data_IF_354076615928
#
_entry.id   IF_354076615928
#
_cell.length_a   1.000
_cell.length_b   1.000
_cell.length_c   1.000
_cell.angle_alpha   90.00
_cell.angle_beta   90.00
_cell.angle_gamma   90.00
#
_symmetry.space_group_name_H-M   'P 1'
#
loop_
_entity.id
_entity.type
_entity.pdbx_description
1 polymer ?
#
# COMPACT_ATOMS: atom_id res chain seq x y z
N UNK A 1 -7.50 -12.15 13.09
CA UNK A 1 -7.14 -11.41 11.78
C UNK A 1 -8.06 -12.09 10.70
N UNK A 2 -8.65 -10.99 9.96
CA UNK A 2 -8.74 -11.37 8.94
C UNK A 2 -8.16 -11.61 7.28
N UNK A 3 -7.80 -12.65 7.31
CA UNK A 3 -7.01 -13.29 6.50
C UNK A 3 -8.09 -12.67 4.93
N UNK A 4 -7.49 -11.49 4.27
CA UNK A 4 -8.07 -11.49 3.19
C UNK A 4 -8.03 -12.90 2.10
N UNK A 5 -9.04 -13.78 1.81
CA UNK A 5 -8.68 -14.55 1.04
C UNK A 5 -8.94 -14.66 -0.31
N UNK A 6 -9.41 -13.36 -0.94
CA UNK A 6 -9.01 -12.76 -1.93
C UNK A 6 -7.75 -11.52 -1.94
N UNK A 7 -7.37 -11.79 -3.00
CA UNK A 7 -6.01 -10.99 -3.01
C UNK A 7 -5.95 -9.17 -3.26
N UNK A 8 -7.22 -9.08 -3.98
CA UNK A 8 -8.16 -7.80 -4.21
C UNK A 8 -9.09 -7.58 -3.84
N UNK A 9 -9.96 -6.82 -3.26
CA UNK A 9 -10.72 -6.71 -2.59
C UNK A 9 -11.48 -4.61 -2.87
N UNK A 10 -13.36 -4.71 -2.74
CA UNK A 10 -13.80 -3.56 -2.91
C UNK A 10 -14.26 -3.11 -1.38
N UNK A 11 -14.19 -2.22 -0.71
CA UNK A 11 -14.76 -1.79 0.96
C UNK A 11 -15.59 -1.12 0.53
N UNK A 12 -16.58 -1.22 1.31
CA UNK A 12 -18.30 -0.63 1.51
C UNK A 12 -17.61 1.12 1.40
N UNK A 13 -16.64 1.69 2.15
CA UNK A 13 -16.44 2.81 1.87
C UNK A 13 -15.70 3.54 0.43
N UNK A 14 -15.56 2.75 -0.20
CA UNK A 14 -15.09 2.99 -1.52
C UNK A 14 -13.52 3.10 -1.52
N UNK A 15 -12.70 2.38 -0.43
CA UNK A 15 -11.54 2.13 -0.52
C UNK A 15 -11.28 0.72 -1.31
N UNK A 16 -10.04 0.65 -1.34
CA UNK A 16 -8.95 -0.94 -1.75
C UNK A 16 -8.42 -1.54 -0.79
N UNK A 17 -8.34 -3.14 -0.52
CA UNK A 17 -7.75 -3.70 0.21
C UNK A 17 -7.08 -4.89 -0.33
N UNK A 18 -5.88 -5.03 -0.25
CA UNK A 18 -4.98 -5.80 -0.96
C UNK A 18 -4.09 -6.55 -0.56
N UNK A 19 -3.25 -8.17 -1.06
CA UNK A 19 -2.27 -7.92 -0.90
C UNK A 19 -2.71 -9.60 0.33
N UNK A 20 -1.27 -10.89 0.56
CA UNK A 20 -1.50 -11.77 0.82
C UNK A 20 0.08 -12.20 1.58
N UNK A 21 0.29 -11.15 2.29
CA UNK A 21 1.80 -12.02 2.84
C UNK A 21 2.43 -13.39 3.04
N UNK A 22 1.02 -14.14 3.65
CA UNK A 22 1.02 -15.87 4.43
C UNK A 22 0.79 -16.57 2.90
N UNK A 23 0.87 -15.63 1.66
CA UNK A 23 1.15 -17.03 0.73
C UNK A 23 2.90 -17.19 0.17
N UNK A 24 3.05 -18.55 0.70
CA UNK A 24 3.95 -19.10 -0.17
C UNK A 24 4.75 -19.21 -1.33
N UNK A 25 3.53 -18.73 -2.34
CA UNK A 25 4.15 -18.80 -3.71
C UNK A 25 3.39 -17.49 -4.24
N UNK A 26 4.00 -16.79 -5.32
CA UNK A 26 3.13 -15.72 -6.08
C UNK A 26 1.90 -15.80 -6.40
N UNK A 27 0.79 -14.88 -6.01
CA UNK A 27 -0.46 -15.10 -6.97
C UNK A 27 -0.48 -14.04 -7.19
N UNK A 28 -1.49 -13.77 -8.13
CA UNK A 28 -2.04 -12.45 -8.90
C UNK A 28 -3.87 -12.84 -9.06
N UNK A 29 -4.15 -11.34 -8.71
CA UNK A 29 -5.14 -10.67 -9.67
C UNK A 29 -5.48 -9.68 -10.46
N UNK A 30 -5.46 -9.74 -11.65
CA UNK A 30 -5.74 -9.01 -12.33
C UNK A 30 -6.58 -8.61 -13.22
N UNK A 31 -7.41 -6.94 -13.97
CA UNK A 31 -8.25 -6.56 -14.29
C UNK A 31 -9.14 -6.37 -13.42
N UNK A 32 -9.01 -6.61 -12.51
CA UNK A 32 -9.98 -5.59 -10.84
C UNK A 32 -10.62 -4.74 -10.84
N UNK A 33 -11.81 -4.47 -11.67
CA UNK A 33 -12.23 -2.93 -11.82
C UNK A 33 -12.68 -2.08 -10.25
N UNK A 34 -12.71 -1.43 -9.82
CA UNK A 34 -12.64 -0.71 -8.73
C UNK A 34 -12.97 1.31 -9.22
N UNK A 35 -14.01 2.02 -8.72
CA UNK A 35 -14.22 3.48 -9.03
C UNK A 35 -14.00 3.52 -10.27
N UNK A 36 -13.89 2.41 -11.60
CA UNK A 36 -14.10 3.32 -12.85
C UNK A 36 -12.26 2.86 -13.58
N UNK A 37 -11.32 2.33 -12.86
CA UNK A 37 -10.27 2.27 -12.60
C UNK A 37 -9.80 0.62 -12.89
N UNK A 38 -8.69 -0.03 -13.39
CA UNK A 38 -8.85 -1.17 -13.53
C UNK A 38 -7.44 -1.85 -12.65
N UNK A 39 -7.14 -2.42 -12.06
CA UNK A 39 -5.90 -2.89 -10.72
C UNK A 39 -5.72 -4.20 -11.14
N UNK A 40 -4.33 -4.47 -10.64
CA UNK A 40 -4.03 -5.51 -10.58
C UNK A 40 -3.01 -5.61 -9.32
N UNK A 41 -3.06 -6.64 -8.75
CA UNK A 41 -2.23 -7.18 -7.62
C UNK A 41 -1.49 -8.04 -7.76
N UNK A 42 -0.46 -8.41 -7.26
CA UNK A 42 0.93 -9.79 -7.19
C UNK A 42 1.13 -9.49 -5.18
N UNK A 43 1.26 -10.76 -5.14
CA UNK A 43 1.58 -10.83 -3.65
C UNK A 43 1.85 -12.06 -3.33
N UNK A 44 2.86 -12.13 -2.57
CA UNK A 44 3.28 -13.45 -1.29
C UNK A 44 4.46 -13.14 -0.76
N UNK A 45 4.62 -14.01 0.26
CA UNK A 45 5.23 -13.23 1.68
C UNK A 45 6.68 -12.40 1.37
N UNK A 46 7.17 -12.45 0.01
CA UNK A 46 8.33 -11.72 -0.42
C UNK A 46 8.33 -10.43 -1.02
N UNK A 47 6.94 -10.45 -1.45
CA UNK A 47 6.72 -8.52 -1.92
C UNK A 47 5.04 -8.81 -2.23
N UNK A 48 4.61 -7.67 -1.87
CA UNK A 48 3.30 -6.97 -2.32
C UNK A 48 3.29 -6.00 -3.67
N UNK A 49 2.59 -5.83 -4.95
CA UNK A 49 3.00 -5.27 -5.69
C UNK A 49 1.11 -4.98 -5.86
N UNK A 50 0.95 -3.61 -5.91
CA UNK A 50 -0.47 -2.97 -6.97
C UNK A 50 0.11 -2.15 -7.98
N UNK A 51 -0.51 -2.21 -9.54
CA UNK A 51 -1.20 -1.82 -10.05
C UNK A 51 -2.24 -1.37 -10.62
N UNK A 52 -2.67 0.02 -10.63
CA UNK A 52 -3.77 0.83 -11.37
C UNK A 52 -3.52 1.41 -12.70
N UNK A 53 -4.35 1.33 -13.91
CA UNK A 53 -4.68 0.92 -15.40
C UNK A 53 -3.13 1.10 -16.03
N UNK A 54 -2.26 0.06 -15.51
CA UNK A 54 -1.31 -0.60 -16.01
C UNK A 54 0.50 0.53 -15.45
N UNK A 55 -0.39 1.37 -14.52
CA UNK A 55 0.56 2.21 -13.54
C UNK A 55 1.35 2.03 -12.39
N UNK A 56 2.36 1.72 -11.82
CA UNK A 56 2.60 1.73 -10.57
C UNK A 56 1.90 2.12 -9.45
N UNK A 57 1.38 1.50 -8.40
CA UNK A 57 0.77 2.45 -7.33
C UNK A 57 1.47 2.39 -5.63
N UNK A 58 1.74 0.95 -5.26
CA UNK A 58 2.34 0.32 -4.07
C UNK A 58 2.97 -0.99 -4.47
N UNK A 59 4.07 -0.75 -3.79
CA UNK A 59 5.36 -1.90 -3.42
C UNK A 59 5.40 -1.99 -2.16
N UNK A 60 5.65 -3.42 -1.53
CA UNK A 60 5.94 -3.41 0.08
C UNK A 60 7.29 -5.12 0.11
N UNK A 61 8.36 -4.62 0.23
CA UNK A 61 9.34 -6.20 0.54
C UNK A 61 9.89 -5.99 1.89
N UNK A 62 9.36 -7.13 3.06
CA UNK A 62 8.70 -8.05 2.43
C UNK A 62 7.39 -7.93 2.20
N UNK A 63 6.50 -8.83 1.72
CA UNK A 63 4.97 -8.60 1.21
C UNK A 63 4.21 -8.26 2.44
N UNK A 64 3.24 -7.49 1.91
CA UNK A 64 2.01 -6.97 3.45
C UNK A 64 0.70 -7.71 2.65
N UNK A 65 -0.17 -7.15 3.36
CA UNK A 65 -1.74 -7.09 3.01
C UNK A 65 -1.98 -5.23 3.47
N UNK A 66 -2.73 -4.60 2.42
CA UNK A 66 -3.13 -3.40 2.77
C UNK A 66 -4.57 -3.41 2.78
N UNK A 67 -4.72 -2.80 3.95
CA UNK A 67 -6.26 -2.39 4.20
C UNK A 67 -6.61 -1.03 3.98
N UNK A 68 -7.98 -1.10 3.07
CA UNK A 68 -8.48 0.55 2.94
C UNK A 68 -7.96 1.59 2.53
N UNK A 69 -6.72 1.22 1.61
CA UNK A 69 -6.45 1.84 0.55
C UNK A 69 -7.25 3.05 0.27
N UNK A 70 -6.71 4.42 0.79
CA UNK A 70 -7.81 5.25 -0.29
C UNK A 70 -6.20 6.69 -0.42
N UNK A 71 -6.53 6.58 -1.71
CA UNK A 71 -5.99 7.73 -2.77
C UNK A 71 -6.28 8.92 -3.09
N UNK A 72 -5.92 10.07 -2.85
CA UNK A 72 -6.64 11.38 -3.25
C UNK A 72 -5.45 12.41 -3.60
N UNK A 73 -5.86 13.91 -4.62
CA UNK A 73 -4.94 14.16 -4.59
C UNK A 73 -3.87 15.05 -3.89
N UNK A 74 -4.47 15.10 -2.19
CA UNK A 74 -3.76 15.21 -1.06
C UNK A 74 -3.07 14.10 -0.81
N UNK A 75 -3.16 12.76 -1.18
CA UNK A 75 -2.20 11.77 -0.41
C UNK A 75 -3.26 10.74 -0.26
N UNK A 76 -2.50 9.63 0.24
CA UNK A 76 -2.60 8.03 0.67
C UNK A 76 -2.84 8.17 2.03
N UNK A 77 -4.10 7.48 2.20
CA UNK A 77 -4.13 6.69 4.06
C UNK A 77 -4.52 5.54 3.51
N UNK A 78 -3.68 4.35 4.64
CA UNK A 78 -3.96 3.03 4.16
C UNK A 78 -4.07 2.00 6.49
N UNK A 79 -3.98 0.97 6.00
CA UNK A 79 -3.60 -0.09 7.11
C UNK A 79 -3.00 -0.95 6.66
N UNK A 80 -1.40 -1.08 7.02
CA UNK A 80 -0.91 -2.58 6.65
C UNK A 80 -0.12 -3.26 7.77
N UNK A 81 -0.09 -4.27 7.48
CA UNK A 81 -0.07 -5.79 7.97
C UNK A 81 0.81 -6.44 7.21
N UNK A 82 2.15 -7.32 8.27
CA UNK A 82 3.06 -7.88 8.02
C UNK A 82 3.36 -9.04 8.92
N UNK A 83 4.36 -9.83 8.26
CA UNK A 83 5.63 -10.62 9.57
C UNK A 83 6.66 -10.19 10.07
N UNK A 84 7.39 -9.12 9.25
CA UNK A 84 8.53 -8.56 9.64
C UNK A 84 7.69 -7.05 9.16
N UNK A 85 8.99 -6.13 9.76
CA UNK A 85 9.65 -4.96 8.96
C UNK A 85 9.44 -4.75 7.49
N UNK A 86 8.79 -3.90 6.95
CA UNK A 86 8.99 -3.79 5.26
C UNK A 86 9.48 -2.75 5.27
N UNK A 87 10.16 -2.19 3.75
CA UNK A 87 9.95 -0.96 3.21
C UNK A 87 8.88 -0.89 1.90
N UNK A 88 8.20 0.19 2.34
CA UNK A 88 6.84 0.64 1.44
C UNK A 88 7.46 1.53 0.20
N UNK A 89 7.00 1.48 -0.78
CA UNK A 89 7.22 2.43 -1.88
C UNK A 89 6.02 2.77 -2.70
N UNK A 90 6.08 4.01 -2.93
CA UNK A 90 4.25 4.62 -2.88
C UNK A 90 4.66 5.51 -4.45
N UNK A 91 3.65 5.42 -4.99
CA UNK A 91 3.79 6.35 -6.41
C UNK A 91 2.88 7.01 -6.08
N UNK A 92 3.21 8.61 -6.24
CA UNK A 92 2.40 10.04 -5.64
C UNK A 92 3.11 10.96 -6.94
N UNK A 93 3.31 12.24 -6.74
CA UNK A 93 3.31 13.27 -7.87
C UNK A 93 4.30 13.54 -7.48
N UNK A 94 5.04 13.53 -8.46
CA UNK A 94 6.75 14.18 -8.69
C UNK A 94 7.13 15.40 -8.23
N UNK A 95 8.35 15.13 -7.63
CA UNK A 95 8.73 16.38 -7.27
C UNK A 95 8.25 17.24 -5.51
N UNK A 96 7.13 16.30 -5.15
CA UNK A 96 6.28 17.02 -3.98
C UNK A 96 6.84 16.79 -2.78
N UNK A 97 6.75 17.91 -1.93
CA UNK A 97 6.88 17.47 -0.76
C UNK A 97 6.02 16.61 0.31
N UNK A 98 5.85 15.91 1.20
CA UNK A 98 4.95 14.90 1.72
C UNK A 98 5.39 14.61 3.27
N UNK A 99 4.22 14.80 4.28
CA UNK A 99 4.02 14.51 5.52
C UNK A 99 3.87 13.11 5.60
N UNK A 100 4.30 12.09 6.47
CA UNK A 100 3.68 11.35 6.66
C UNK A 100 3.90 10.77 8.40
N UNK A 101 2.64 10.29 8.57
CA UNK A 101 2.16 9.75 10.27
C UNK A 101 2.36 8.69 10.07
N UNK A 102 2.73 7.06 10.66
CA UNK A 102 2.70 6.25 11.41
C UNK A 102 1.69 6.17 12.57
N UNK A 103 1.23 5.51 12.62
CA UNK A 103 0.24 5.00 13.82
C UNK A 103 -0.30 6.49 15.07
N UNK A 104 -0.65 7.32 14.26
CA UNK A 104 -0.62 8.89 14.61
C UNK A 104 0.38 9.70 14.39
N UNK A 105 1.77 9.33 15.10
CA UNK A 105 2.78 9.58 15.15
C UNK A 105 3.73 10.43 13.97
N UNK A 106 4.11 11.54 13.69
CA UNK A 106 4.95 12.45 12.91
C UNK A 106 5.96 11.43 12.29
N UNK A 107 6.30 10.72 11.45
CA UNK A 107 7.31 10.12 10.74
C UNK A 107 8.75 10.69 10.04
N UNK A 108 8.37 12.48 9.58
CA UNK A 108 8.97 13.12 9.51
C UNK A 108 8.44 13.49 7.80
N UNK A 109 9.37 14.65 7.29
CA UNK A 109 8.80 15.17 5.99
C UNK A 109 10.13 14.60 5.05
N UNK A 110 9.46 14.09 3.98
CA UNK A 110 10.25 13.50 2.33
C UNK A 110 9.47 14.10 0.78
N UNK A 111 10.59 14.32 0.47
CA UNK A 111 10.43 14.59 -1.01
C UNK A 111 10.02 13.29 -1.92
N UNK A 112 9.23 13.63 -3.31
CA UNK A 112 8.89 12.37 -3.81
C UNK A 112 10.53 12.62 -4.73
N UNK A 113 11.07 11.18 -5.68
CA UNK A 113 12.36 11.18 -6.82
C UNK A 113 11.21 11.85 -7.69
N UNK A 114 12.08 12.15 -9.23
CA UNK A 114 12.26 12.46 -10.37
C UNK A 114 10.66 11.73 -11.34
N UNK A 115 10.74 10.50 -10.61
CA UNK A 115 9.81 9.40 -10.86
C UNK A 115 8.87 9.14 -9.67
N UNK A 116 8.38 10.09 -9.17
CA UNK A 116 6.75 10.22 -8.47
C UNK A 116 6.88 9.39 -7.19
N UNK A 117 8.23 8.67 -6.82
CA UNK A 117 8.52 7.31 -5.47
C UNK A 117 9.09 8.07 -4.15
N UNK A 118 8.36 7.99 -3.23
CA UNK A 118 8.02 7.66 -1.85
C UNK A 118 8.43 6.93 -1.37
N UNK A 119 9.80 6.83 -0.50
CA UNK A 119 9.99 5.37 0.21
C UNK A 119 10.12 5.43 1.55
N UNK A 120 9.59 4.59 2.45
CA UNK A 120 9.65 4.50 3.73
C UNK A 120 9.80 3.27 4.49
N UNK A 121 9.71 3.23 5.42
CA UNK A 121 9.87 1.47 6.06
C UNK A 121 8.79 1.76 7.46
N UNK A 122 8.06 0.72 7.62
CA UNK A 122 7.06 0.35 8.56
C UNK A 122 8.02 -0.39 9.68
N UNK A 123 7.69 -0.60 10.75
CA UNK A 123 7.94 -1.54 12.24
C UNK A 123 6.26 -2.76 12.20
N UNK A 124 6.48 -3.74 11.66
CA UNK A 124 5.22 -5.03 11.57
C UNK A 124 5.97 -5.99 12.20
N UNK A 125 4.91 -6.42 12.84
CA UNK A 125 4.85 -7.71 13.26
C UNK A 125 3.06 -8.72 12.94
N UNK A 126 3.18 -10.02 12.99
CA UNK A 126 2.38 -10.62 12.81
C UNK A 126 0.73 -10.43 13.71
N UNK A 127 0.94 -9.60 14.82
CA UNK A 127 -0.30 -9.61 15.84
C UNK A 127 -0.30 -8.10 15.45
N UNK A 128 0.61 -6.78 15.00
CA UNK A 128 0.04 -5.25 14.82
C UNK A 128 -0.34 -5.20 13.35
N UNK A 129 -1.18 -4.18 13.32
CA UNK A 129 -1.64 -3.35 11.99
C UNK A 129 -0.85 -1.80 12.21
N UNK A 130 -0.53 -1.11 11.24
CA UNK A 130 0.24 -0.18 11.63
C UNK A 130 -0.59 0.93 10.24
N UNK A 131 -0.68 1.80 10.66
CA UNK A 131 -1.58 3.41 10.58
C UNK A 131 -0.28 3.92 9.67
N UNK A 132 -0.98 4.54 8.24
CA UNK A 132 0.07 4.91 7.31
C UNK A 132 -0.65 6.51 7.01
N UNK A 133 -0.73 7.40 7.13
CA UNK A 133 -0.89 8.87 6.07
C UNK A 133 0.31 9.06 5.50
N UNK A 134 0.28 9.56 4.66
CA UNK A 134 0.79 10.42 3.52
C UNK A 134 -0.14 11.84 3.29
N UNK A 135 0.58 12.65 3.33
CA UNK A 135 -0.13 14.31 3.15
C UNK A 135 0.56 15.27 2.58
N UNK A 136 0.50 15.34 1.39
CA UNK A 136 0.98 16.66 0.42
C UNK A 136 0.99 17.82 1.28
N UNK A 137 2.28 18.62 1.07
CA UNK A 137 2.51 19.53 1.89
C UNK A 137 2.16 20.87 0.64
#
# INVERSE_FOLDING_TARGET
MPVVNELIRSEVDGTISFGNFKLDAKSKVADFEHCGDSYKVKTFKEITKLERNGLFVYESVPGTAVNNMKITEKGVEFTVYGDADAQITLELEDSAEYEISVNGENAGKMKTNLGGKLIFSVDLSEENAVEVVVVKL
#
